data_IF_129010106478
#
_entry.id   IF_129010106478
#
_cell.length_a   1.000
_cell.length_b   1.000
_cell.length_c   1.000
_cell.angle_alpha   90.00
_cell.angle_beta   90.00
_cell.angle_gamma   90.00
#
_symmetry.space_group_name_H-M   'P 1'
#
loop_
_entity.id
_entity.type
_entity.pdbx_description
1 polymer ?
#
# COMPACT_ATOMS: atom_id res chain seq x y z
N UNK A 1 -35.27 30.50 11.07
CA UNK A 1 -34.52 29.82 9.68
C UNK A 1 -33.17 29.87 9.80
N UNK A 2 -32.67 28.59 9.91
CA UNK A 2 -31.64 27.69 10.58
C UNK A 2 -30.85 27.62 9.16
N UNK A 3 -29.42 28.60 9.27
CA UNK A 3 -28.52 27.60 8.12
C UNK A 3 -27.71 26.89 8.35
N UNK A 4 -27.81 25.72 7.93
CA UNK A 4 -26.96 24.62 7.63
C UNK A 4 -25.36 25.30 7.23
N UNK A 5 -24.68 24.67 7.63
CA UNK A 5 -23.17 25.04 7.23
C UNK A 5 -23.06 24.04 6.03
N UNK A 6 -23.09 24.28 5.17
CA UNK A 6 -22.40 23.66 3.22
C UNK A 6 -21.37 23.18 4.36
N UNK A 7 -21.32 21.77 4.20
CA UNK A 7 -20.15 21.03 3.83
C UNK A 7 -18.72 21.19 2.59
N UNK A 8 -18.32 21.88 2.64
CA UNK A 8 -17.50 21.95 1.17
C UNK A 8 -16.87 20.96 0.91
N UNK A 9 -17.86 20.05 0.11
CA UNK A 9 -17.30 18.42 -0.67
C UNK A 9 -15.82 19.42 -1.68
N UNK A 10 -14.29 19.24 -1.14
CA UNK A 10 -13.44 19.50 -2.16
C UNK A 10 -13.65 19.03 -3.64
N UNK A 11 -14.33 19.65 -4.23
CA UNK A 11 -15.03 19.47 -5.83
C UNK A 11 -14.11 20.24 -6.61
N UNK A 12 -12.28 19.83 -6.21
CA UNK A 12 -11.13 20.44 -6.94
C UNK A 12 -11.17 19.38 -8.06
N UNK A 13 -11.44 19.74 -9.41
CA UNK A 13 -11.09 18.98 -10.75
C UNK A 13 -9.41 19.06 -10.62
N UNK A 14 -8.83 18.06 -9.49
CA UNK A 14 -7.10 18.11 -9.41
C UNK A 14 -7.03 18.15 -11.01
N UNK A 15 -6.56 19.12 -11.45
CA UNK A 15 -5.09 19.40 -12.71
C UNK A 15 -3.59 18.64 -12.10
N UNK A 16 -3.70 17.56 -13.31
CA UNK A 16 -2.61 16.85 -13.04
C UNK A 16 -0.99 17.72 -12.98
N UNK A 17 -0.47 17.11 -11.65
CA UNK A 17 0.96 18.01 -11.65
C UNK A 17 1.71 17.80 -13.29
N UNK A 18 2.61 18.85 -13.48
CA UNK A 18 3.21 18.96 -14.98
C UNK A 18 4.62 18.56 -14.42
N UNK A 19 4.99 17.37 -14.93
CA UNK A 19 6.06 16.50 -14.95
C UNK A 19 6.86 17.01 -16.24
N UNK A 20 8.23 17.67 -15.99
CA UNK A 20 8.76 18.04 -17.37
C UNK A 20 9.62 17.55 -17.67
N UNK A 21 9.90 16.00 -16.95
CA UNK A 21 10.84 15.09 -17.40
C UNK A 21 10.06 13.77 -17.77
N UNK A 22 8.94 13.60 -18.41
CA UNK A 22 8.04 12.58 -18.90
C UNK A 22 8.60 12.03 -19.82
N UNK A 23 9.21 11.37 -20.21
CA UNK A 23 9.79 10.13 -21.51
C UNK A 23 8.53 9.81 -21.63
N UNK A 24 7.57 9.78 -22.13
CA UNK A 24 6.75 8.49 -22.30
C UNK A 24 7.36 7.21 -23.14
N UNK A 25 7.46 6.16 -22.02
CA UNK A 25 7.95 5.14 -22.33
C UNK A 25 7.04 4.51 -23.14
N UNK A 26 7.19 3.88 -24.65
CA UNK A 26 6.61 2.88 -26.04
C UNK A 26 5.71 2.15 -25.13
N UNK A 27 4.25 2.08 -25.03
CA UNK A 27 3.30 1.40 -24.53
C UNK A 27 4.25 -0.29 -24.51
N UNK A 28 4.50 -0.98 -23.25
CA UNK A 28 5.06 -2.28 -22.76
C UNK A 28 4.53 -2.68 -23.84
N UNK A 29 5.50 -3.39 -25.36
CA UNK A 29 5.61 -3.86 -25.94
C UNK A 29 5.23 -5.37 -25.35
N UNK A 30 4.48 -5.90 -25.27
CA UNK A 30 3.88 -7.58 -24.34
C UNK A 30 4.76 -8.37 -25.67
N UNK A 31 5.78 -8.73 -25.00
CA UNK A 31 7.03 -9.55 -24.88
C UNK A 31 6.46 -10.97 -24.50
N UNK A 32 5.78 -11.97 -25.62
CA UNK A 32 5.55 -12.63 -24.92
C UNK A 32 6.38 -13.93 -24.40
N UNK A 33 7.09 -13.56 -23.30
CA UNK A 33 8.30 -14.33 -22.01
C UNK A 33 7.80 -13.76 -21.24
N UNK A 34 7.70 -15.47 -20.18
CA UNK A 34 7.19 -15.42 -18.82
C UNK A 34 8.05 -14.65 -18.40
N UNK A 35 7.37 -13.38 -17.50
CA UNK A 35 8.37 -12.68 -17.34
C UNK A 35 8.62 -12.40 -15.51
N UNK A 36 9.72 -13.37 -15.69
CA UNK A 36 9.96 -14.24 -14.16
C UNK A 36 9.83 -12.59 -13.80
N UNK A 37 9.20 -12.32 -12.27
CA UNK A 37 9.02 -11.43 -11.73
C UNK A 37 10.01 -11.65 -10.62
N UNK A 38 10.74 -10.66 -9.97
CA UNK A 38 11.59 -10.73 -8.78
C UNK A 38 10.80 -10.93 -7.71
N UNK A 39 9.48 -10.55 -7.49
CA UNK A 39 8.99 -11.72 -6.36
C UNK A 39 8.36 -12.67 -6.14
N UNK A 40 8.56 -13.39 -7.57
CA UNK A 40 8.44 -15.02 -7.51
C UNK A 40 9.90 -15.88 -6.69
N UNK A 41 10.80 -14.99 -6.91
CA UNK A 41 11.99 -15.23 -6.36
C UNK A 41 12.01 -15.44 -4.47
N UNK A 42 11.21 -14.71 -4.12
CA UNK A 42 10.97 -14.12 -2.85
C UNK A 42 9.76 -15.39 -2.29
N UNK A 43 8.97 -15.19 -2.93
CA UNK A 43 7.84 -15.96 -2.79
C UNK A 43 7.93 -17.69 -2.41
N UNK A 44 9.29 -18.50 -3.28
CA UNK A 44 9.37 -19.87 -2.76
C UNK A 44 10.57 -19.96 -1.30
N UNK A 45 10.49 -18.89 -1.00
CA UNK A 45 11.90 -19.03 0.05
C UNK A 45 11.74 -20.21 0.81
N UNK A 46 12.41 -21.13 1.55
CA UNK A 46 12.10 -22.14 2.17
C UNK A 46 12.78 -21.41 3.81
N UNK A 47 12.19 -21.18 4.98
CA UNK A 47 12.54 -21.03 5.91
C UNK A 47 12.84 -21.88 7.09
N UNK A 48 14.16 -22.10 7.20
CA UNK A 48 14.67 -23.08 8.56
C UNK A 48 13.35 -23.33 9.69
N UNK A 49 13.05 -24.26 10.22
CA UNK A 49 11.85 -24.99 11.31
C UNK A 49 12.49 -24.24 12.24
N UNK A 50 13.53 -23.85 12.98
CA UNK A 50 14.17 -22.98 13.84
C UNK A 50 14.14 -21.59 14.19
N UNK A 51 14.14 -21.02 12.94
CA UNK A 51 13.86 -19.73 12.36
C UNK A 51 11.94 -19.44 12.65
N UNK A 52 11.76 -20.33 12.69
CA UNK A 52 10.22 -19.91 12.55
C UNK A 52 9.43 -20.43 14.34
N UNK A 53 10.35 -20.37 15.16
CA UNK A 53 10.45 -20.43 16.30
C UNK A 53 10.42 -19.40 16.74
N UNK A 54 11.55 -17.91 16.37
CA UNK A 54 12.30 -16.98 16.91
C UNK A 54 10.84 -15.97 17.22
N UNK A 55 11.42 -15.14 18.25
CA UNK A 55 10.39 -14.18 19.02
C UNK A 55 11.42 -13.12 19.27
N UNK A 56 10.88 -11.97 19.32
CA UNK A 56 11.43 -10.87 19.97
C UNK A 56 12.27 -10.30 19.62
N UNK A 57 13.79 -10.08 20.22
CA UNK A 57 15.16 -9.42 19.55
C UNK A 57 15.69 -10.91 18.49
N UNK A 58 15.36 -11.80 18.93
CA UNK A 58 16.44 -12.66 17.99
C UNK A 58 15.48 -13.27 16.71
N UNK A 59 14.00 -12.78 16.79
CA UNK A 59 13.61 -12.48 15.14
C UNK A 59 14.16 -11.78 14.70
N UNK A 60 14.37 -10.24 15.77
CA UNK A 60 15.02 -8.59 14.69
C UNK A 60 15.75 -9.06 14.15
N UNK A 61 16.71 -10.29 14.81
CA UNK A 61 18.95 -10.14 14.74
C UNK A 61 18.87 -11.00 13.12
N UNK A 62 17.64 -12.14 13.28
CA UNK A 62 17.63 -12.75 12.17
C UNK A 62 16.66 -12.32 11.02
N UNK A 63 16.16 -11.28 10.86
CA UNK A 63 15.65 -10.68 10.21
C UNK A 63 16.32 -10.04 9.14
N UNK A 64 16.83 -8.71 10.13
CA UNK A 64 17.89 -7.82 9.85
C UNK A 64 19.46 -8.49 9.40
N UNK A 65 19.78 -10.01 9.49
CA UNK A 65 20.92 -10.27 8.87
C UNK A 65 21.17 -11.30 7.58
N UNK A 66 19.24 -11.18 7.26
CA UNK A 66 18.91 -12.19 6.38
C UNK A 66 18.27 -11.31 4.83
N UNK A 67 18.25 -9.94 5.15
CA UNK A 67 17.96 -8.95 4.11
C UNK A 67 18.40 -7.61 4.37
N UNK A 68 18.33 -6.66 3.56
CA UNK A 68 19.04 -5.39 3.91
C UNK A 68 18.34 -3.98 3.01
N UNK A 69 16.93 -4.71 2.52
CA UNK A 69 16.60 -3.56 2.28
C UNK A 69 15.28 -2.88 2.94
N UNK A 70 15.19 -3.77 4.19
CA UNK A 70 14.38 -2.80 5.23
C UNK A 70 14.84 -3.40 6.70
N UNK A 71 14.57 -2.24 8.20
CA UNK A 71 15.02 -2.22 9.14
C UNK A 71 14.32 -2.86 9.91
N UNK A 72 14.13 -3.98 10.46
CA UNK A 72 13.55 -4.56 11.38
C UNK A 72 13.40 -3.94 13.29
N UNK A 73 12.75 -3.62 13.77
CA UNK A 73 12.79 -3.23 15.31
C UNK A 73 11.57 -4.40 15.75
N UNK A 74 12.20 -3.80 17.22
CA UNK A 74 10.34 -4.37 17.97
C UNK A 74 9.84 -2.19 18.73
N UNK A 75 8.72 -2.42 18.30
CA UNK A 75 7.57 -1.78 18.30
C UNK A 75 6.64 -1.61 19.34
N UNK A 76 5.91 -0.58 19.33
CA UNK A 76 4.84 -0.52 20.37
C UNK A 76 3.74 -1.50 20.42
N UNK A 77 3.37 -2.35 19.32
CA UNK A 77 2.55 -3.46 19.44
C UNK A 77 3.21 -5.01 20.40
N UNK A 78 4.19 -4.64 20.09
CA UNK A 78 5.07 -6.19 20.91
C UNK A 78 4.60 -6.28 22.19
N UNK A 79 4.06 -5.08 23.35
CA UNK A 79 3.49 -4.85 24.42
C UNK A 79 2.42 -5.18 24.48
N UNK A 80 1.25 -5.89 23.51
CA UNK A 80 0.10 -5.54 23.16
C UNK A 80 -0.49 -6.95 23.34
N UNK A 81 -1.36 -7.54 23.73
CA UNK A 81 -2.17 -8.30 23.79
C UNK A 81 -2.40 -9.36 22.60
N UNK A 82 -2.70 -10.22 22.45
CA UNK A 82 -2.49 -11.54 21.06
C UNK A 82 -3.61 -11.21 20.20
N UNK A 83 -4.92 -10.99 21.58
CA UNK A 83 -6.34 -10.67 20.77
C UNK A 83 -6.47 -9.04 20.27
N UNK A 84 -5.34 -7.92 20.78
CA UNK A 84 -5.21 -6.65 19.87
C UNK A 84 -4.38 -7.14 19.09
N UNK A 85 -3.17 -7.57 18.53
CA UNK A 85 -2.64 -8.10 17.89
C UNK A 85 -3.28 -8.78 16.46
N UNK A 86 -4.03 -9.48 16.72
CA UNK A 86 -4.85 -9.97 15.47
C UNK A 86 -6.28 -9.01 14.78
N UNK A 87 -6.69 -8.49 16.03
CA UNK A 87 -7.54 -7.43 15.76
C UNK A 87 -7.21 -6.63 14.55
N UNK A 88 -5.70 -6.34 14.65
CA UNK A 88 -5.07 -5.15 13.81
C UNK A 88 -4.78 -5.76 12.18
N UNK A 89 -5.14 -7.47 12.05
CA UNK A 89 -4.83 -7.84 10.89
C UNK A 89 -6.81 -8.02 10.20
N UNK A 90 -7.72 -7.22 10.06
CA UNK A 90 -9.10 -7.41 9.86
C UNK A 90 -9.63 -7.54 8.91
N UNK A 91 -8.52 -7.55 7.65
CA UNK A 91 -9.02 -7.70 5.89
C UNK A 91 -9.19 -9.06 6.16
N UNK A 92 -10.27 -9.66 5.43
CA UNK A 92 -10.51 -10.85 5.17
C UNK A 92 -10.39 -10.82 3.64
N UNK A 93 -9.30 -11.97 3.38
CA UNK A 93 -9.51 -12.64 1.69
C UNK A 93 -11.09 -12.89 1.43
N UNK A 94 -11.33 -11.84 0.40
CA UNK A 94 -12.81 -12.10 -0.61
C UNK A 94 -11.66 -12.56 -1.40
N UNK A 95 -12.32 -13.74 -1.98
CA UNK A 95 -12.74 -14.42 -3.18
C UNK A 95 -13.75 -13.23 -4.36
N UNK A 96 -12.87 -12.58 -5.26
CA UNK A 96 -13.68 -11.73 -5.99
C UNK A 96 -15.10 -13.06 -6.79
N UNK A 97 -16.48 -12.69 -6.39
CA UNK A 97 -17.13 -13.35 -7.17
C UNK A 97 -16.78 -13.45 -8.93
N UNK A 98 -16.58 -14.55 -9.47
CA UNK A 98 -16.30 -14.68 -10.88
C UNK A 98 -16.90 -13.77 -11.90
N UNK A 99 -18.07 -13.49 -11.46
CA UNK A 99 -19.02 -12.30 -12.06
C UNK A 99 -18.89 -11.05 -11.80
N UNK A 100 -17.96 -10.76 -11.02
CA UNK A 100 -17.56 -9.10 -10.84
C UNK A 100 -17.02 -8.79 -11.88
N UNK A 101 -17.54 -7.79 -12.99
CA UNK A 101 -17.01 -6.84 -14.14
C UNK A 101 -16.16 -6.34 -13.65
N UNK A 102 -14.59 -6.53 -13.32
CA UNK A 102 -13.44 -5.99 -13.02
C UNK A 102 -14.16 -4.16 -13.60
N UNK A 103 -14.46 -3.17 -13.27
CA UNK A 103 -14.84 -2.24 -13.46
C UNK A 103 -13.16 -1.65 -14.16
N UNK A 104 -13.12 -2.08 -15.01
CA UNK A 104 -11.46 -1.41 -15.37
C UNK A 104 -11.31 0.11 -15.34
N UNK A 105 -10.79 0.99 -14.53
CA UNK A 105 -10.99 2.22 -14.65
C UNK A 105 -10.39 2.86 -15.80
N UNK A 106 -11.46 3.95 -16.63
CA UNK A 106 -11.18 4.51 -17.51
C UNK A 106 -9.33 4.77 -17.77
N UNK A 107 -8.42 4.75 -16.65
CA UNK A 107 -7.17 5.31 -16.79
C UNK A 107 -6.81 4.02 -17.42
N UNK A 108 -7.00 2.52 -17.43
CA UNK A 108 -6.30 2.03 -17.93
C UNK A 108 -5.59 2.06 -19.81
N UNK A 109 -6.96 2.55 -20.55
CA UNK A 109 -6.52 3.57 -21.67
C UNK A 109 -5.95 4.47 -22.43
N UNK A 110 -5.46 5.38 -20.76
CA UNK A 110 -4.83 5.93 -21.02
C UNK A 110 -3.52 5.98 -21.07
N UNK A 111 -3.17 6.63 -22.52
CA UNK A 111 -1.37 7.06 -22.49
C UNK A 111 -0.49 8.38 -21.80
N UNK A 112 -0.90 7.85 -20.32
CA UNK A 112 -0.35 8.65 -19.55
C UNK A 112 0.79 8.86 -19.33
N UNK A 113 1.58 9.75 -18.77
CA UNK A 113 3.28 9.34 -18.24
C UNK A 113 3.06 9.53 -16.72
N UNK A 114 3.89 8.09 -16.39
CA UNK A 114 3.79 7.87 -14.65
C UNK A 114 5.28 8.19 -14.58
N UNK A 115 5.51 9.22 -13.64
CA UNK A 115 6.92 10.00 -12.73
C UNK A 115 7.59 8.77 -12.02
N UNK A 116 8.79 8.72 -12.33
CA UNK A 116 9.88 8.07 -11.75
C UNK A 116 9.29 8.27 -9.79
N UNK A 117 8.61 8.59 -9.56
CA UNK A 117 8.25 8.83 -8.12
C UNK A 117 7.02 9.86 -7.86
N UNK A 118 6.71 9.40 -7.17
CA UNK A 118 4.60 10.46 -6.91
C UNK A 118 4.46 10.25 -5.85
N UNK A 119 4.75 11.41 -4.70
CA UNK A 119 3.90 12.10 -3.89
C UNK A 119 2.59 12.65 -3.56
N UNK A 120 1.38 12.00 -3.22
CA UNK A 120 -0.10 12.66 -3.00
C UNK A 120 -0.08 13.87 -2.14
N UNK A 121 1.05 13.79 -1.39
CA UNK A 121 0.38 14.65 -0.69
C UNK A 121 1.20 16.25 -1.49
N UNK A 122 2.55 16.29 -2.39
CA UNK A 122 2.55 17.33 -2.90
C UNK A 122 2.20 17.49 -3.69
N UNK A 123 1.06 16.40 -4.57
CA UNK A 123 0.34 16.75 -6.22
C UNK A 123 -0.66 16.88 -5.37
N UNK A 124 -1.59 17.27 -4.39
CA UNK A 124 -2.46 17.79 -3.50
C UNK A 124 -2.26 18.23 -2.38
N UNK A 125 -1.76 19.40 -2.02
CA UNK A 125 -1.00 20.13 -1.35
C UNK A 125 -2.18 20.79 -0.30
N UNK A 126 -3.49 20.82 -0.93
CA UNK A 126 -4.47 21.68 -0.48
C UNK A 126 -5.38 20.48 0.20
N UNK A 127 -5.17 19.31 0.11
CA UNK A 127 -5.82 17.84 0.66
C UNK A 127 -5.00 17.03 1.99
N UNK A 128 -4.22 18.19 2.32
CA UNK A 128 -3.25 17.54 3.30
C UNK A 128 -3.65 17.36 4.70
N UNK A 129 -4.88 17.52 4.89
CA UNK A 129 -5.80 17.31 6.19
C UNK A 129 -6.34 16.07 5.67
N UNK A 130 -6.78 15.35 4.63
CA UNK A 130 -7.27 14.17 4.58
C UNK A 130 -5.52 13.47 4.04
N UNK A 131 -5.07 13.51 3.12
CA UNK A 131 -3.58 12.50 2.70
C UNK A 131 -2.28 12.49 3.45
N UNK A 132 -2.61 13.63 4.17
CA UNK A 132 -1.54 13.92 5.05
C UNK A 132 -1.92 12.81 6.70
N UNK A 133 -3.29 12.55 6.80
CA UNK A 133 -3.32 12.56 8.50
C UNK A 133 -2.99 10.79 8.51
N UNK A 134 -2.64 10.45 9.38
CA UNK A 134 -2.31 8.91 9.61
C UNK A 134 -3.30 8.76 11.05
N UNK A 135 -4.23 8.10 10.52
CA UNK A 135 -5.26 7.30 11.35
C UNK A 135 -4.90 6.38 12.50
N UNK A 136 -5.92 6.26 13.54
CA UNK A 136 -5.46 4.98 14.24
C UNK A 136 -7.26 4.23 14.31
N UNK A 137 -6.86 2.98 13.73
CA UNK A 137 -7.86 1.93 13.95
C UNK A 137 -8.61 1.46 15.40
N UNK A 138 -7.37 1.85 16.25
CA UNK A 138 -7.64 1.20 17.83
C UNK A 138 -7.56 -0.29 17.64
N UNK A 139 -8.21 -0.84 18.91
CA UNK A 139 -7.91 -2.28 19.02
C UNK A 139 -9.26 -3.21 17.81
N UNK A 140 -9.87 -2.52 17.27
CA UNK A 140 -10.87 -2.78 16.36
C UNK A 140 -10.31 -3.35 14.79
N UNK A 141 -10.84 -4.44 14.43
CA UNK A 141 -10.46 -5.31 13.11
C UNK A 141 -11.03 -4.30 11.99
N UNK A 142 -11.26 -3.16 11.81
CA UNK A 142 -11.68 -2.68 10.88
C UNK A 142 -10.62 -1.66 10.38
N UNK A 143 -10.36 -2.28 9.35
CA UNK A 143 -9.99 -1.57 8.10
C UNK A 143 -10.24 -0.81 7.61
N UNK A 144 -10.74 0.67 7.46
CA UNK A 144 -11.15 1.41 6.86
C UNK A 144 -10.69 2.21 6.01
#
# INVERSE_FOLDING_TARGET
>A
MWLFPFLLFCSVQAALPNYPDCEAKPALQDSIGKKKFVIDDYRNAKIAAEAEKLSGQELVDYVNSHQTLWKAEINKFNSYEDHVKYGLLGVKKSKLPADNKVYSSPAQYVNACIPKSFDAREAWPECILSIGNIRDQSACGKLQ
#
